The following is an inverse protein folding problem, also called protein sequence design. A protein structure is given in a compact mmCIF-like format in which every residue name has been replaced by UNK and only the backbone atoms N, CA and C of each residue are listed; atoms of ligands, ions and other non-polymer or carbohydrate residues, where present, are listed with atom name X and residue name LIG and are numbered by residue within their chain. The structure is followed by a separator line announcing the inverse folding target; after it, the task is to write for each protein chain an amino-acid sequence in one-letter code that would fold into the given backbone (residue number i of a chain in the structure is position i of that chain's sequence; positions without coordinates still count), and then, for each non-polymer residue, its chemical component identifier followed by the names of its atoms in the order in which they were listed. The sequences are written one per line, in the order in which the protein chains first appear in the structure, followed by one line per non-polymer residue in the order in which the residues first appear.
data_IF_181238491643
#
_entry.id   IF_181238491643
#
_cell.length_a   1.000
_cell.length_b   1.000
_cell.length_c   1.000
_cell.angle_alpha   90.00
_cell.angle_beta   90.00
_cell.angle_gamma   90.00
#
_symmetry.space_group_name_H-M   'P 1'
#
loop_
_entity.id
_entity.type
_entity.pdbx_description
1 polymer ?
#
# COMPACT_ATOMS: atom_id res chain seq x y z
N UNK A 1 -13.20 -5.83 21.00
CA UNK A 1 -13.17 -4.96 20.05
C UNK A 1 -11.99 -3.69 20.66
N UNK A 2 -10.95 -4.25 20.13
CA UNK A 2 -9.37 -3.09 20.23
C UNK A 2 -9.89 -1.72 19.49
N UNK A 3 -9.18 -0.68 19.63
CA UNK A 3 -9.46 0.46 19.05
C UNK A 3 -8.65 0.64 17.83
N UNK A 4 -8.37 -0.07 17.47
CA UNK A 4 -6.77 -0.08 16.33
C UNK A 4 -7.29 -0.13 14.59
N UNK A 5 -8.90 -0.32 14.56
CA UNK A 5 -9.47 0.16 13.44
C UNK A 5 -10.14 1.04 12.96
N UNK A 6 -9.24 2.29 13.11
CA UNK A 6 -9.01 3.83 12.13
C UNK A 6 -8.58 3.35 11.04
N UNK A 7 -9.37 3.01 10.29
CA UNK A 7 -9.89 3.37 8.42
C UNK A 7 -8.99 4.67 8.26
N UNK A 8 -7.56 4.22 8.03
CA UNK A 8 -6.42 5.31 7.18
C UNK A 8 -7.48 6.05 6.26
N UNK A 9 -7.30 7.26 5.96
CA UNK A 9 -7.44 7.71 4.89
C UNK A 9 -6.74 7.61 3.71
N UNK A 10 -7.14 6.30 3.36
CA UNK A 10 -5.87 5.41 2.27
C UNK A 10 -6.25 6.16 0.84
N UNK A 11 -5.54 7.20 0.37
CA UNK A 11 -5.73 7.90 -0.66
C UNK A 11 -6.30 7.35 -1.91
N UNK A 12 -7.06 7.77 -2.97
CA UNK A 12 -7.90 6.72 -4.08
C UNK A 12 -6.79 6.39 -4.78
N UNK A 13 -6.38 4.87 -5.31
CA UNK A 13 -5.24 4.35 -5.67
C UNK A 13 -4.60 3.33 -5.13
N UNK A 14 -4.12 3.79 -3.62
CA UNK A 14 -3.65 3.00 -2.96
C UNK A 14 -4.32 2.14 -1.84
N UNK A 15 -3.36 0.64 -1.86
CA UNK A 15 -4.22 -0.36 -0.79
C UNK A 15 -2.93 -0.55 0.21
N UNK A 16 -1.82 -0.16 0.02
CA UNK A 16 -1.27 -0.13 1.23
C UNK A 16 0.06 1.16 1.29
N UNK A 17 -0.10 1.74 2.18
CA UNK A 17 0.78 2.92 2.19
C UNK A 17 2.11 2.97 2.45
N UNK A 18 3.44 3.22 2.08
CA UNK A 18 4.80 3.20 1.65
C UNK A 18 5.07 3.26 3.75
N UNK A 19 4.11 3.98 4.65
CA UNK A 19 4.67 4.01 5.86
C UNK A 19 4.03 2.84 6.58
N UNK A 20 2.93 2.15 6.27
CA UNK A 20 2.48 0.82 6.77
C UNK A 20 3.45 -0.15 6.81
N UNK A 21 4.36 -0.15 5.10
CA UNK A 21 5.11 -1.19 4.36
C UNK A 21 6.21 -1.05 5.37
N UNK A 22 6.88 -0.18 5.75
CA UNK A 22 7.92 -0.03 6.65
C UNK A 22 7.90 -0.26 8.10
N UNK A 23 6.35 0.39 8.40
CA UNK A 23 6.02 -0.43 9.81
C UNK A 23 6.16 -1.87 10.19
N UNK A 24 5.46 -2.40 9.06
CA UNK A 24 5.35 -4.01 9.20
C UNK A 24 6.67 -4.74 8.79
N UNK A 25 7.17 -4.24 7.85
CA UNK A 25 8.29 -4.94 7.16
C UNK A 25 9.64 -4.61 7.57
N UNK A 26 10.30 -3.24 8.12
CA UNK A 26 11.28 -2.38 8.60
C UNK A 26 11.85 -1.81 7.29
N UNK A 27 13.17 -1.03 7.26
CA UNK A 27 13.93 -0.19 6.25
C UNK A 27 14.20 -1.45 5.23
N UNK A 28 14.15 -0.77 3.98
CA UNK A 28 14.56 -1.79 2.75
C UNK A 28 16.26 -1.96 2.58
N UNK A 29 16.62 -3.25 2.63
CA UNK A 29 18.28 -2.96 2.04
C UNK A 29 18.23 -2.68 0.97
N UNK A 30 18.71 -1.78 0.70
CA UNK A 30 19.49 -0.92 -0.72
C UNK A 30 18.92 0.45 -1.03
N UNK A 31 18.56 0.55 -2.46
CA UNK A 31 17.59 1.74 -2.39
C UNK A 31 16.83 2.52 -2.44
N UNK A 32 16.10 2.78 -1.02
CA UNK A 32 15.18 3.26 -0.46
C UNK A 32 13.96 3.75 -1.55
N UNK A 33 14.48 4.66 -2.31
CA UNK A 33 13.87 5.66 -3.32
C UNK A 33 13.71 4.44 -4.22
N UNK A 34 14.19 3.48 -5.14
CA UNK A 34 13.57 2.94 -5.98
C UNK A 34 12.70 1.52 -5.70
N UNK A 35 13.03 1.26 -4.20
CA UNK A 35 12.13 0.31 -3.71
C UNK A 35 10.80 0.79 -3.32
N UNK A 36 10.53 1.72 -2.63
CA UNK A 36 9.15 2.51 -2.72
C UNK A 36 8.67 2.86 -4.08
N UNK A 37 9.40 3.54 -5.60
CA UNK A 37 8.79 4.00 -6.57
C UNK A 37 8.53 2.60 -6.85
N UNK A 38 8.84 1.41 -7.48
CA UNK A 38 8.62 -0.20 -7.66
C UNK A 38 7.23 -0.50 -6.67
N UNK A 39 6.79 -0.47 -5.53
CA UNK A 39 6.60 -0.51 -4.61
C UNK A 39 4.56 0.41 -4.92
N UNK A 40 4.42 1.63 -5.11
CA UNK A 40 3.60 2.52 -5.74
C UNK A 40 2.95 2.01 -6.46
N UNK A 41 3.95 1.87 -7.68
CA UNK A 41 3.62 1.62 -8.67
C UNK A 41 2.94 -0.35 -8.61
N UNK A 42 3.56 -1.03 -8.07
CA UNK A 42 2.68 -2.37 -8.04
C UNK A 42 1.13 -2.21 -7.23
N UNK A 43 1.53 -1.28 -6.31
CA UNK A 43 0.04 -1.38 -5.20
C UNK A 43 -1.02 -0.48 -5.87
N UNK A 44 -0.76 0.37 -7.42
CA UNK A 44 -1.51 1.00 -7.96
C UNK A 44 -1.97 0.13 -8.83
N UNK A 45 -0.99 -0.79 -9.55
CA UNK A 45 -2.02 -2.11 -10.32
C UNK A 45 -2.78 -2.82 -9.61
N UNK A 46 -2.29 -2.98 -7.96
CA UNK A 46 -3.19 -3.92 -7.09
C UNK A 46 -4.52 -3.27 -6.91
N UNK A 47 -4.42 -1.78 -6.83
CA UNK A 47 -5.41 -1.32 -6.50
C UNK A 47 -6.61 -1.46 -7.76
N UNK A 48 -6.15 -1.29 -9.44
CA UNK A 48 -6.44 -1.72 -10.19
C UNK A 48 -7.74 -2.71 -10.44
N UNK A 49 -6.23 -4.22 -10.10
CA UNK A 49 -7.31 -5.61 -9.98
C UNK A 49 -7.79 -5.77 -9.34
N UNK A 50 -8.19 -5.25 -7.66
CA UNK A 50 -8.94 -5.57 -7.09
C UNK A 50 -10.40 -4.66 -7.66
N UNK A 51 -9.92 -3.28 -8.05
CA UNK A 51 -11.36 -2.89 -8.41
C UNK A 51 -11.94 -3.39 -9.79
N UNK A 52 -11.14 -4.01 -10.52
CA UNK A 52 -11.73 -4.91 -11.74
C UNK A 52 -12.43 -6.45 -11.16
N UNK A 53 -12.58 -6.64 -9.72
CA UNK A 53 -12.81 -7.55 -9.28
C UNK A 53 -14.44 -7.69 -8.88
N UNK A 54 -14.23 -6.11 -8.35
CA UNK A 54 -15.87 -5.60 -7.42
C UNK A 54 -17.07 -5.27 -9.04
N UNK A 55 -16.27 -4.55 -9.95
CA UNK A 55 -17.04 -4.50 -10.70
C UNK A 55 -17.94 -5.61 -12.00
N UNK A 56 -17.31 -6.87 -11.58
CA UNK A 56 -18.01 -8.30 -12.40
C UNK A 56 -19.10 -8.62 -11.17
#
# INVERSE_FOLDING_TARGET
MSEEDKVPSISPGTCLPWEQVLKDYGPPSGDESLIRDQWEQLDAFAYLYLWWWVQR
#
